data_IF_671775808778
#
_entry.id   IF_671775808778
#
_cell.length_a   1.000
_cell.length_b   1.000
_cell.length_c   1.000
_cell.angle_alpha   90.00
_cell.angle_beta   90.00
_cell.angle_gamma   90.00
#
_symmetry.space_group_name_H-M   'P 1'
#
loop_
_entity.id
_entity.type
_entity.pdbx_description
1 polymer ?
#
# COMPACT_ATOMS: atom_id res chain seq x y z
N UNK A 1 -3.36 9.35 5.35
CA UNK A 1 -4.29 8.47 6.47
C UNK A 1 -2.87 8.24 7.36
N UNK A 2 -3.40 7.72 8.64
CA UNK A 2 -2.28 7.64 9.51
C UNK A 2 -2.43 6.42 10.09
N UNK A 3 -1.60 5.61 10.23
CA UNK A 3 -1.27 4.38 10.93
C UNK A 3 -0.07 3.79 12.26
N UNK A 4 0.35 5.27 12.53
CA UNK A 4 0.84 5.52 13.42
C UNK A 4 0.44 4.97 14.64
N UNK A 5 1.89 4.13 15.38
CA UNK A 5 1.07 3.61 16.45
C UNK A 5 -0.05 2.23 16.58
N UNK A 6 -0.18 1.95 15.38
CA UNK A 6 -1.07 0.62 15.09
C UNK A 6 -0.24 -0.87 14.75
N UNK A 7 -0.32 -2.25 14.51
CA UNK A 7 -0.37 -2.79 14.21
C UNK A 7 -0.54 -2.97 12.97
N UNK A 8 -0.86 -1.77 11.92
CA UNK A 8 -1.19 -2.46 10.89
C UNK A 8 -0.18 -1.32 9.85
N UNK A 9 0.16 -1.99 8.66
CA UNK A 9 1.06 -0.98 7.56
C UNK A 9 0.80 -1.40 6.33
N UNK A 10 0.73 -0.45 5.22
CA UNK A 10 0.66 -0.36 4.07
C UNK A 10 1.63 -1.50 3.44
N UNK A 11 0.55 -2.10 2.65
CA UNK A 11 1.40 -3.33 1.89
C UNK A 11 1.99 -3.14 0.47
N UNK A 12 3.40 -3.49 0.47
CA UNK A 12 3.95 -2.66 -0.69
C UNK A 12 4.32 -3.75 -1.63
N UNK A 13 3.56 -5.42 -1.61
CA UNK A 13 3.41 -6.04 -2.61
C UNK A 13 1.84 -6.44 -3.10
N UNK A 14 0.89 -5.63 -2.31
CA UNK A 14 -0.48 -5.25 -3.10
C UNK A 14 -0.67 -3.97 -3.27
N UNK A 15 -0.38 -3.42 -3.21
CA UNK A 15 -0.36 -1.50 -3.57
C UNK A 15 0.57 -0.85 -4.35
N UNK A 16 -0.31 -0.31 -5.33
CA UNK A 16 0.66 0.50 -5.83
C UNK A 16 0.49 1.91 -6.23
N UNK A 17 1.44 3.01 -5.96
CA UNK A 17 0.86 4.21 -6.18
C UNK A 17 0.64 4.83 -7.61
N UNK A 18 -0.70 4.82 -7.84
CA UNK A 18 -1.39 4.83 -8.93
C UNK A 18 -1.44 6.89 -9.44
N UNK A 19 -1.00 6.94 -10.50
CA UNK A 19 -1.41 8.42 -10.97
C UNK A 19 -2.52 8.46 -12.50
N UNK A 20 -3.07 8.74 -12.62
CA UNK A 20 -4.26 9.34 -14.17
C UNK A 20 -4.05 10.71 -14.33
N UNK A 21 -3.75 10.44 -15.96
CA UNK A 21 -3.82 12.00 -16.22
C UNK A 21 -3.49 12.64 -17.39
N UNK A 22 -3.50 13.46 -18.42
CA UNK A 22 -2.52 13.78 -19.19
C UNK A 22 -1.58 15.06 -18.45
N UNK A 23 0.05 14.80 -18.80
CA UNK A 23 0.66 16.00 -18.12
C UNK A 23 0.63 16.00 -16.66
N UNK A 24 0.87 14.39 -16.34
CA UNK A 24 0.63 14.63 -14.85
C UNK A 24 1.84 14.51 -13.95
N UNK A 25 2.20 14.76 -13.51
CA UNK A 25 3.08 14.45 -12.38
C UNK A 25 3.05 14.44 -10.84
N UNK A 26 3.18 12.85 -10.12
CA UNK A 26 3.09 13.25 -8.90
C UNK A 26 3.71 12.29 -7.75
N UNK A 27 3.91 12.72 -6.61
CA UNK A 27 4.73 11.96 -5.59
C UNK A 27 4.05 11.70 -4.55
N UNK A 28 4.37 10.39 -4.10
CA UNK A 28 4.44 10.07 -2.63
C UNK A 28 5.03 9.98 -1.24
N UNK A 29 5.02 10.59 -0.45
CA UNK A 29 6.23 10.63 0.69
C UNK A 29 5.47 10.68 2.17
N UNK A 30 6.46 10.84 3.19
CA UNK A 30 5.70 10.94 4.11
C UNK A 30 4.94 11.79 4.40
N UNK A 31 4.25 12.15 5.67
CA UNK A 31 3.58 13.42 5.94
C UNK A 31 4.30 14.47 6.83
N UNK A 32 5.56 14.17 7.09
CA UNK A 32 6.55 14.64 8.16
C UNK A 32 7.48 15.96 7.31
N UNK A 33 7.70 15.24 6.13
CA UNK A 33 8.82 15.91 5.49
C UNK A 33 8.68 15.70 3.38
N UNK A 34 8.23 17.23 3.00
CA UNK A 34 7.76 16.91 1.65
C UNK A 34 9.16 17.01 0.73
N UNK A 35 10.26 16.35 1.11
CA UNK A 35 11.97 16.55 0.71
C UNK A 35 11.77 14.93 1.06
N UNK A 36 11.00 13.97 1.47
CA UNK A 36 11.52 12.89 1.79
C UNK A 36 10.45 11.84 0.25
N UNK A 37 10.58 12.05 -0.50
CA UNK A 37 10.22 11.63 -1.71
C UNK A 37 10.30 10.10 -1.82
N UNK A 38 9.60 9.01 -1.55
CA UNK A 38 9.18 8.08 -1.50
C UNK A 38 8.83 6.73 -2.72
N UNK A 39 8.26 7.77 -3.40
CA UNK A 39 8.16 6.84 -4.93
C UNK A 39 6.91 8.58 -5.85
N UNK A 40 7.65 8.62 -7.16
CA UNK A 40 7.30 9.30 -8.23
C UNK A 40 6.35 8.87 -9.15
N UNK A 41 5.23 9.03 -9.56
CA UNK A 41 4.90 8.67 -10.75
C UNK A 41 4.32 9.67 -11.71
N UNK A 42 4.63 9.44 -12.94
CA UNK A 42 3.87 10.63 -14.23
C UNK A 42 3.14 9.96 -15.52
N UNK A 43 1.91 10.83 -16.04
CA UNK A 43 1.49 10.02 -16.50
C UNK A 43 1.51 11.24 -17.90
N UNK A 44 1.00 10.78 -19.61
CA UNK A 44 1.29 11.45 -20.33
C UNK A 44 0.52 11.04 -21.10
N UNK A 45 -0.18 12.47 -22.23
CA UNK A 45 -1.07 11.72 -23.42
C UNK A 45 -0.11 12.45 -24.60
N UNK A 46 -0.41 11.74 -25.36
CA UNK A 46 -0.08 12.64 -27.27
C UNK A 46 -0.98 13.33 -27.49
N UNK A 47 -0.65 14.67 -27.43
CA UNK A 47 -1.26 16.04 -27.96
C UNK A 47 -2.22 16.26 -26.50
N UNK A 48 -1.93 15.82 -25.29
CA UNK A 48 -3.57 16.04 -24.30
C UNK A 48 -4.52 15.31 -24.74
N UNK A 49 -4.88 14.53 -25.99
CA UNK A 49 -5.99 13.95 -26.10
C UNK A 49 -5.99 12.66 -25.12
N UNK A 50 -6.81 12.38 -24.63
CA UNK A 50 -7.30 11.19 -23.71
C UNK A 50 -8.10 10.12 -25.17
N UNK A 51 -8.11 10.35 -26.20
CA UNK A 51 -9.23 9.26 -27.30
C UNK A 51 -8.26 8.28 -27.68
N UNK A 52 -7.09 8.55 -27.95
CA UNK A 52 -5.98 7.63 -28.05
C UNK A 52 -5.40 6.16 -26.82
N UNK A 53 -6.33 6.50 -25.61
CA UNK A 53 -5.63 5.91 -24.47
C UNK A 53 -6.53 4.33 -24.84
N UNK A 54 -5.89 2.95 -24.45
CA UNK A 54 -6.65 2.06 -24.31
C UNK A 54 -7.00 1.77 -22.81
N UNK A 55 -7.94 1.52 -22.67
CA UNK A 55 -8.61 0.96 -21.58
C UNK A 55 -7.95 -0.52 -20.56
N UNK A 56 -8.33 -0.74 -19.65
CA UNK A 56 -7.45 -2.09 -19.11
C UNK A 56 -5.94 -2.12 -18.74
N UNK A 57 -5.38 -1.87 -19.24
CA UNK A 57 -3.67 -2.01 -18.97
C UNK A 57 -3.49 -0.23 -18.32
N UNK A 58 -2.60 -0.48 -17.25
CA UNK A 58 -1.95 0.59 -16.19
C UNK A 58 0.04 0.94 -16.81
N UNK A 59 0.00 0.56 -17.76
CA UNK A 59 1.64 0.51 -18.36
C UNK A 59 1.85 1.75 -19.11
N UNK A 60 1.70 2.90 -19.21
CA UNK A 60 1.71 3.80 -20.37
C UNK A 60 1.36 5.17 -20.35
N UNK A 61 0.48 5.68 -21.36
CA UNK A 61 -0.14 7.11 -21.63
C UNK A 61 -1.33 6.98 -20.59
N UNK A 62 -1.53 8.38 -20.01
CA UNK A 62 -2.97 8.28 -19.00
C UNK A 62 -2.73 7.68 -17.97
N UNK A 63 -1.80 6.75 -17.51
CA UNK A 63 -1.96 5.93 -16.34
C UNK A 63 -0.38 5.38 -16.01
N UNK A 64 -0.21 5.72 -14.98
CA UNK A 64 1.30 5.45 -14.26
C UNK A 64 1.10 4.38 -12.95
N UNK A 65 2.02 3.20 -12.86
CA UNK A 65 1.76 2.92 -11.36
C UNK A 65 2.75 2.68 -10.77
N UNK A 66 3.60 3.36 -9.78
CA UNK A 66 4.78 2.95 -9.16
C UNK A 66 4.81 1.81 -7.76
N UNK A 67 6.07 1.14 -7.63
CA UNK A 67 5.80 0.70 -6.40
C UNK A 67 6.09 1.68 -5.17
N UNK A 68 5.37 1.29 -4.30
CA UNK A 68 5.98 2.29 -2.72
C UNK A 68 7.14 1.26 -2.15
N UNK A 69 8.18 1.73 -1.31
CA UNK A 69 8.85 0.80 -0.43
C UNK A 69 8.37 0.58 0.70
N UNK A 70 9.13 -0.37 1.26
CA UNK A 70 8.72 -0.68 2.91
C UNK A 70 8.86 0.07 3.98
N UNK A 71 7.77 0.07 4.88
CA UNK A 71 8.04 0.58 6.09
C UNK A 71 7.36 1.93 5.95
N UNK A 72 6.60 2.41 5.46
CA UNK A 72 5.82 3.60 4.92
C UNK A 72 4.73 3.25 5.93
N UNK A 73 4.24 4.15 6.96
CA UNK A 73 3.48 4.46 7.90
C UNK A 73 2.45 5.32 7.95
N UNK A 74 3.01 6.75 7.47
CA UNK A 74 1.61 7.78 7.13
C UNK A 74 2.16 8.09 5.36
N UNK A 75 1.56 9.04 4.95
CA UNK A 75 1.56 9.37 3.67
C UNK A 75 1.09 10.60 3.51
N UNK A 76 1.71 10.93 2.38
CA UNK A 76 0.94 12.25 1.90
C UNK A 76 0.87 12.01 0.02
N UNK A 77 0.08 12.55 -0.71
CA UNK A 77 -0.05 13.03 -2.35
C UNK A 77 0.45 14.21 -2.68
N UNK A 78 0.46 14.48 -3.22
CA UNK A 78 0.91 15.68 -4.15
C UNK A 78 1.15 15.98 -5.05
N UNK A 79 0.60 17.15 -6.31
CA UNK A 79 1.10 17.22 -7.97
C UNK A 79 2.39 17.99 -8.27
N UNK A 80 3.06 18.01 -8.84
CA UNK A 80 4.46 18.65 -9.54
C UNK A 80 3.75 19.72 -9.72
N UNK A 81 3.71 21.27 -9.29
CA UNK A 81 2.80 22.66 -9.69
C UNK A 81 3.60 22.62 -10.99
N UNK A 82 4.67 22.65 -11.45
CA UNK A 82 5.49 23.08 -12.88
C UNK A 82 4.73 21.79 -13.87
N UNK A 83 4.86 20.83 -13.92
CA UNK A 83 4.77 19.65 -14.45
C UNK A 83 3.53 20.02 -14.92
N UNK A 84 2.50 20.20 -13.55
CA UNK A 84 0.90 19.52 -13.92
C UNK A 84 -0.23 20.81 -13.45
N UNK A 85 0.66 21.62 -14.38
CA UNK A 85 0.34 23.21 -14.47
C UNK A 85 -1.34 22.93 -15.41
N UNK A 86 -2.51 23.44 -15.15
CA UNK A 86 -3.66 23.53 -15.57
C UNK A 86 -3.51 24.16 -16.63
N UNK A 87 -4.16 22.98 -18.25
CA UNK A 87 -4.09 24.00 -19.31
C UNK A 87 -5.30 23.41 -19.60
N UNK A 88 -6.20 24.31 -20.16
CA UNK A 88 -7.67 24.04 -20.46
C UNK A 88 -8.21 22.54 -21.24
N UNK A 89 -6.62 21.59 -22.03
CA UNK A 89 -6.98 20.50 -22.72
C UNK A 89 -5.98 19.98 -21.53
N UNK A 90 -6.10 20.14 -20.54
CA UNK A 90 -5.81 19.23 -19.42
C UNK A 90 -7.19 18.81 -18.69
N UNK A 91 -7.35 17.49 -19.10
CA UNK A 91 -8.52 16.72 -18.21
C UNK A 91 -8.91 16.51 -16.59
N UNK A 92 -8.88 15.38 -16.44
CA UNK A 92 -9.11 15.46 -14.89
C UNK A 92 -7.89 14.70 -14.68
N UNK A 93 -7.20 15.08 -13.27
CA UNK A 93 -5.87 13.99 -12.78
C UNK A 93 -6.31 13.64 -11.52
N UNK A 94 -5.54 12.02 -11.17
CA UNK A 94 -6.06 11.91 -9.90
C UNK A 94 -4.35 10.93 -9.58
N UNK A 95 -4.27 11.16 -8.16
CA UNK A 95 -3.07 10.23 -7.57
C UNK A 95 -3.36 9.65 -6.44
N UNK A 96 -3.47 8.28 -6.01
CA UNK A 96 -3.71 7.48 -4.74
C UNK A 96 -3.34 6.47 -4.94
N UNK A 97 -2.57 5.86 -3.51
CA UNK A 97 -2.33 4.83 -3.62
C UNK A 97 -3.34 3.27 -3.74
N UNK A 98 -3.53 2.85 -4.71
CA UNK A 98 -5.05 1.50 -4.66
C UNK A 98 -4.35 0.58 -4.98
N UNK A 99 -5.07 -0.81 -4.15
CA UNK A 99 -4.73 -2.16 -4.42
C UNK A 99 -4.44 -2.36 -5.93
N UNK A 100 -3.11 -3.30 -6.26
CA UNK A 100 -3.45 -3.49 -7.87
C UNK A 100 -4.13 -4.46 -8.11
N UNK A 101 -4.49 -5.68 -7.32
CA UNK A 101 -5.38 -6.40 -8.05
C UNK A 101 -7.09 -6.04 -8.11
N UNK A 102 -7.54 -4.95 -7.57
CA UNK A 102 -8.55 -4.19 -7.45
C UNK A 102 -8.87 -2.81 -8.84
N UNK A 103 -8.09 -2.42 -9.43
CA UNK A 103 -7.87 -1.51 -10.10
C UNK A 103 -7.31 -2.02 -11.56
N UNK A 104 -8.59 -1.46 -12.96
CA UNK A 104 -8.44 -1.66 -14.17
C UNK A 104 -8.52 0.08 -14.59
N UNK A 105 -7.56 0.37 -15.48
CA UNK A 105 -7.43 1.56 -16.51
C UNK A 105 -8.95 2.28 -16.73
N UNK A 106 -9.44 3.18 -16.61
CA UNK A 106 -10.24 3.34 -17.44
C UNK A 106 -10.27 5.31 -18.32
N UNK A 107 -10.19 5.50 -19.60
CA UNK A 107 -9.80 6.64 -20.10
C UNK A 107 -11.00 7.68 -19.79
N UNK A 108 -12.26 7.45 -19.68
CA UNK A 108 -13.07 7.91 -18.35
C UNK A 108 -12.52 8.61 -17.41
N UNK A 109 -11.91 8.22 -16.89
CA UNK A 109 -11.05 8.74 -15.41
C UNK A 109 -10.54 9.92 -15.99
N UNK A 110 -9.79 10.44 -17.52
CA UNK A 110 -9.43 11.22 -17.37
C UNK A 110 -10.16 12.69 -17.64
N UNK A 111 -11.55 12.33 -17.84
CA UNK A 111 -12.32 13.00 -18.44
C UNK A 111 -13.32 13.59 -17.34
N UNK A 112 -13.57 12.98 -16.69
CA UNK A 112 -14.94 12.82 -15.36
C UNK A 112 -14.58 12.52 -14.34
N UNK A 113 -15.22 12.72 -12.79
CA UNK A 113 -15.01 12.55 -11.75
C UNK A 113 -15.32 10.89 -11.76
N UNK A 114 -15.49 9.60 -12.57
CA UNK A 114 -15.39 8.34 -12.82
C UNK A 114 -14.41 7.65 -11.78
N UNK A 115 -13.14 8.10 -11.44
CA UNK A 115 -12.17 7.66 -10.67
C UNK A 115 -13.13 7.56 -8.89
N UNK A 116 -13.60 8.83 -8.89
CA UNK A 116 -13.55 8.72 -7.51
C UNK A 116 -14.98 8.46 -7.27
N UNK A 117 -16.42 8.19 -8.41
CA UNK A 117 -17.25 8.27 -8.64
C UNK A 117 -17.32 6.47 -8.11
N UNK A 118 -16.42 5.60 -9.01
CA UNK A 118 -16.47 4.26 -8.97
C UNK A 118 -15.60 3.36 -7.61
N UNK A 119 -15.24 4.65 -6.68
CA UNK A 119 -14.80 4.22 -5.60
C UNK A 119 -15.35 4.69 -4.15
N UNK A 120 -16.21 5.63 -4.68
CA UNK A 120 -17.02 7.09 -3.42
C UNK A 120 -15.87 7.74 -2.58
N UNK A 121 -15.10 7.74 -3.35
CA UNK A 121 -13.65 8.76 -2.92
C UNK A 121 -12.86 8.00 -2.47
N UNK A 122 -12.51 6.97 -1.33
CA UNK A 122 -12.06 6.42 -1.30
C UNK A 122 -11.80 5.06 -1.96
N UNK A 123 -10.10 5.01 -2.38
CA UNK A 123 -9.49 3.92 -3.49
C UNK A 123 -9.40 2.72 -2.30
N UNK A 124 -9.08 1.78 -2.96
CA UNK A 124 -9.12 0.22 -2.06
C UNK A 124 -7.83 0.13 -1.90
N UNK A 125 -7.13 -0.19 -0.96
CA UNK A 125 -6.07 -0.32 -0.50
C UNK A 125 -5.97 -1.36 0.86
N UNK A 126 -4.92 -2.51 0.33
CA UNK A 126 -4.66 -3.43 1.37
C UNK A 126 -3.68 -3.28 2.23
N UNK A 127 -3.88 -3.34 3.85
CA UNK A 127 -2.99 -3.35 4.78
C UNK A 127 -2.42 -4.77 5.09
N UNK A 128 -1.37 -4.85 5.41
CA UNK A 128 -1.04 -5.75 5.83
C UNK A 128 -0.80 -5.87 8.03
N UNK A 129 0.16 -6.64 8.69
CA UNK A 129 0.47 -6.45 9.76
C UNK A 129 0.99 -6.93 10.51
N UNK A 130 1.73 -6.76 11.85
CA UNK A 130 2.62 -6.82 12.64
C UNK A 130 2.61 -6.63 13.68
N UNK A 131 2.99 -7.46 14.96
CA UNK A 131 2.95 -7.33 16.12
C UNK A 131 4.47 -5.95 16.38
N UNK A 132 4.29 -5.50 17.56
CA UNK A 132 5.36 -4.51 18.05
C UNK A 132 4.84 -3.30 17.52
N UNK A 133 5.47 -2.40 18.15
CA UNK A 133 5.33 -0.54 18.05
C UNK A 133 6.77 -0.28 16.76
N UNK A 134 6.41 0.90 16.58
CA UNK A 134 6.83 1.49 15.55
C UNK A 134 9.16 1.65 16.29
N UNK A 135 9.05 1.56 17.41
CA UNK A 135 10.37 1.61 18.05
C UNK A 135 10.43 0.12 17.25
N UNK A 136 10.09 -0.77 16.76
CA UNK A 136 11.11 -2.29 16.00
C UNK A 136 11.27 -2.95 16.93
N UNK A 137 10.10 -4.03 17.52
CA UNK A 137 9.84 -4.78 17.65
C UNK A 137 10.36 -6.17 17.07
N UNK A 138 11.75 -6.66 17.54
CA UNK A 138 12.40 -8.09 16.70
C UNK A 138 11.43 -9.39 17.71
N UNK A 139 11.74 -10.38 16.98
CA UNK A 139 11.30 -11.64 18.24
C UNK A 139 12.15 -11.74 19.36
N UNK A 140 13.68 -11.26 19.03
CA UNK A 140 14.28 -11.31 20.48
C UNK A 140 14.26 -10.58 21.12
N UNK A 141 13.93 -9.29 20.82
CA UNK A 141 13.22 -7.95 21.94
C UNK A 141 12.37 -8.33 22.20
N UNK A 142 11.40 -8.81 21.72
CA UNK A 142 9.99 -9.21 22.28
C UNK A 142 9.79 -10.36 23.22
N UNK A 143 10.68 -11.70 22.74
CA UNK A 143 10.66 -12.81 23.64
C UNK A 143 11.38 -12.56 24.93
N UNK A 144 12.40 -11.25 25.11
CA UNK A 144 12.60 -10.51 26.55
C UNK A 144 11.58 -10.10 27.25
N UNK A 145 10.40 -9.91 26.56
CA UNK A 145 9.13 -9.33 27.69
C UNK A 145 8.01 -10.54 27.73
N UNK A 146 8.04 -10.99 28.50
CA UNK A 146 7.08 -12.33 28.23
C UNK A 146 5.40 -11.54 29.03
N UNK A 147 5.40 -10.43 29.58
CA UNK A 147 4.09 -9.97 29.85
C UNK A 147 3.62 -9.34 28.14
N UNK A 148 4.17 -8.72 27.20
CA UNK A 148 3.34 -8.37 26.18
C UNK A 148 4.25 -9.29 25.20
N UNK A 149 4.14 -10.48 25.07
CA UNK A 149 5.04 -11.36 23.71
C UNK A 149 3.59 -12.40 23.31
N UNK A 150 3.02 -11.92 22.09
CA UNK A 150 2.25 -12.20 21.55
C UNK A 150 1.91 -13.61 20.98
N UNK A 151 2.74 -14.53 20.77
CA UNK A 151 2.93 -15.92 20.29
C UNK A 151 3.05 -16.83 21.23
N UNK A 152 2.20 -16.80 21.98
CA UNK A 152 1.45 -17.51 23.59
C UNK A 152 1.43 -18.98 23.54
N UNK A 153 1.15 -19.71 22.41
CA UNK A 153 1.26 -20.98 22.07
C UNK A 153 2.45 -21.85 21.84
N UNK A 154 2.41 -22.93 22.45
CA UNK A 154 3.91 -23.63 23.04
C UNK A 154 4.38 -24.66 21.60
N UNK A 155 3.25 -24.80 20.35
CA UNK A 155 3.68 -24.73 19.17
C UNK A 155 3.67 -23.60 17.88
N UNK A 156 3.80 -22.45 18.49
CA UNK A 156 4.14 -21.30 17.54
C UNK A 156 5.62 -20.82 17.79
N UNK A 157 6.07 -20.44 16.45
CA UNK A 157 7.37 -19.66 16.77
C UNK A 157 7.00 -18.10 16.23
N UNK A 158 8.02 -17.44 16.81
CA UNK A 158 7.84 -16.13 16.51
C UNK A 158 8.89 -16.29 15.03
N UNK A 159 8.60 -14.68 14.39
CA UNK A 159 8.77 -15.06 13.09
C UNK A 159 9.34 -13.45 12.71
N UNK A 160 10.06 -12.27 12.33
CA UNK A 160 10.12 -10.99 12.17
C UNK A 160 9.50 -10.95 10.78
N UNK A 161 8.75 -9.60 10.91
CA UNK A 161 8.38 -8.94 9.86
C UNK A 161 8.57 -9.17 8.45
N UNK A 162 8.23 -9.62 7.35
CA UNK A 162 8.80 -9.50 6.11
C UNK A 162 8.62 -8.00 5.34
N UNK A 163 7.71 -7.69 5.99
CA UNK A 163 7.22 -5.73 5.74
C UNK A 163 8.03 -4.83 6.27
N UNK A 164 9.22 -5.34 7.14
CA UNK A 164 9.74 -4.27 7.86
C UNK A 164 9.63 -4.75 9.53
N UNK A 165 9.24 -3.40 10.23
CA UNK A 165 9.54 -3.61 11.91
C UNK A 165 8.04 -4.75 12.59
N UNK A 166 8.38 -5.12 13.74
CA UNK A 166 7.56 -6.08 13.92
C UNK A 166 7.86 -7.35 13.80
N UNK A 167 7.18 -8.46 14.36
CA UNK A 167 6.79 -9.88 14.35
C UNK A 167 5.54 -10.17 14.10
N UNK A 168 5.31 -11.74 13.61
CA UNK A 168 4.58 -12.59 13.11
C UNK A 168 4.74 -13.75 14.40
N UNK A 169 3.06 -14.55 14.23
CA UNK A 169 3.11 -15.79 14.97
C UNK A 169 2.76 -16.99 14.15
N UNK A 170 4.04 -17.82 14.53
CA UNK A 170 3.61 -18.28 13.23
C UNK A 170 3.35 -19.93 13.70
N UNK A 171 2.53 -21.00 13.27
CA UNK A 171 2.14 -22.19 14.00
C UNK A 171 3.89 -23.06 13.60
N UNK A 172 4.20 -23.28 14.30
CA UNK A 172 5.19 -24.71 13.95
C UNK A 172 4.93 -25.65 12.58
N UNK A 173 6.20 -26.25 11.83
CA UNK A 173 5.57 -27.21 10.92
C UNK A 173 5.04 -28.40 11.36
N UNK A 174 3.88 -28.76 11.40
CA UNK A 174 2.84 -29.57 11.36
C UNK A 174 1.84 -29.25 11.90
N UNK A 175 1.75 -28.19 12.29
CA UNK A 175 0.33 -27.48 12.94
C UNK A 175 -0.11 -26.24 12.37
N UNK A 176 -1.12 -26.44 12.36
CA UNK A 176 -2.00 -25.23 11.58
C UNK A 176 -3.37 -24.66 12.97
N UNK A 177 -3.69 -23.29 12.34
CA UNK A 177 -4.57 -22.62 13.65
C UNK A 177 -3.70 -21.14 13.49
N UNK A 178 -4.29 -20.76 14.88
CA UNK A 178 -3.85 -19.18 15.80
C UNK A 178 -3.03 -19.03 16.39
N UNK A 179 -1.75 -19.12 15.99
CA UNK A 179 -0.67 -18.66 16.76
C UNK A 179 -0.75 -17.94 17.73
N UNK A 180 -1.96 -17.19 18.16
CA UNK A 180 -2.03 -15.92 18.93
C UNK A 180 -2.34 -16.75 19.89
N UNK A 181 -3.43 -17.72 19.91
CA UNK A 181 -4.39 -18.36 20.84
C UNK A 181 -3.57 -19.29 22.02
N UNK A 182 -3.97 -19.54 22.96
CA UNK A 182 -2.82 -20.79 23.36
C UNK A 182 -3.32 -22.33 23.30
N UNK A 183 -4.58 -22.51 22.99
CA UNK A 183 -4.58 -23.49 22.58
C UNK A 183 -4.78 -23.48 20.97
N UNK A 184 -4.31 -22.49 19.98
CA UNK A 184 -4.96 -22.29 18.80
C UNK A 184 -4.28 -23.31 17.51
N UNK A 185 -2.70 -23.19 17.66
CA UNK A 185 -2.20 -24.08 17.07
C UNK A 185 -2.06 -26.10 17.75
N UNK A 186 -2.98 -26.55 16.23
CA UNK A 186 -3.37 -27.32 16.41
C UNK A 186 -2.44 -29.17 15.07
N UNK A 187 -2.22 -29.70 15.45
CA UNK A 187 -1.64 -31.11 14.55
C UNK A 187 -2.39 -31.27 13.39
N UNK A 188 -1.84 -30.78 12.44
CA UNK A 188 -2.58 -31.19 10.84
C UNK A 188 -2.59 -32.26 11.19
N UNK A 189 -4.23 -32.91 10.94
CA UNK A 189 -4.56 -34.43 10.83
C UNK A 189 -4.62 -34.76 9.30
N UNK A 190 -3.55 -35.05 8.99
CA UNK A 190 -3.63 -36.27 7.48
C UNK A 190 -4.58 -37.13 7.75
N UNK A 191 -5.89 -37.29 7.00
CA UNK A 191 -6.82 -38.01 7.24
C UNK A 191 -7.22 -38.34 5.83
#
# INVERSE_FOLDING_TARGET
MDLEGSVFRLSPAANRFTVLGCKTLAYIGDADDDASYTAVCGATCKGGDPSLLTNGSCEGMGCCRTAIPKGLENYRVWFDRNFSAPTPAAGCSYAALVEESNFTFSSTYLSSSAFVDAYGGQAPLVLDWAIGTLAGETCESAGAKPESYACVNDHSVCVDSPIGRGYICKCNKGYQGNAYLRDGCKVISLY
#
